data_IF_228233075773
#
_entry.id   IF_228233075773
#
_cell.length_a   1.000
_cell.length_b   1.000
_cell.length_c   1.000
_cell.angle_alpha   90.00
_cell.angle_beta   90.00
_cell.angle_gamma   90.00
#
_symmetry.space_group_name_H-M   'P 1'
#
loop_
_entity.id
_entity.type
_entity.pdbx_description
1 polymer ?
#
# COMPACT_ATOMS: atom_id res chain seq x y z
N UNK A 1 -14.29 6.68 12.57
CA UNK A 1 -14.37 5.08 11.59
C UNK A 1 -13.98 4.23 11.76
N UNK A 2 -14.58 2.90 12.24
CA UNK A 2 -13.95 1.93 12.67
C UNK A 2 -13.55 0.95 11.96
N UNK A 3 -13.63 0.53 10.54
CA UNK A 3 -12.87 -0.52 10.22
C UNK A 3 -11.82 0.07 9.09
N UNK A 4 -10.41 -1.16 9.40
CA UNK A 4 -9.24 -0.59 8.71
C UNK A 4 -9.40 -2.15 8.02
N UNK A 5 -8.24 -1.97 7.03
CA UNK A 5 -7.56 -3.21 6.93
C UNK A 5 -6.46 -3.45 5.76
N UNK A 6 -5.59 -4.24 5.86
CA UNK A 6 -4.54 -4.56 5.12
C UNK A 6 -4.48 -5.98 4.26
N UNK A 7 -3.87 -5.55 3.74
CA UNK A 7 -3.26 -7.43 2.77
C UNK A 7 -1.63 -8.07 2.98
N UNK A 8 -1.83 -8.75 3.09
CA UNK A 8 -0.14 -9.48 3.09
C UNK A 8 -0.19 -10.69 2.39
N UNK A 9 0.86 -11.01 1.37
CA UNK A 9 0.91 -12.56 0.56
C UNK A 9 2.11 -13.20 0.86
N UNK A 10 2.57 -14.30 1.51
CA UNK A 10 3.77 -14.87 2.00
C UNK A 10 4.08 -14.31 3.48
N UNK A 11 5.04 -14.82 4.10
CA UNK A 11 5.65 -14.34 5.61
C UNK A 11 5.85 -12.88 5.67
N UNK A 12 5.09 -12.58 7.09
CA UNK A 12 5.04 -11.51 7.46
C UNK A 12 5.80 -10.62 7.99
N UNK A 13 6.53 -9.28 7.51
CA UNK A 13 8.08 -9.15 8.07
C UNK A 13 7.93 -8.63 9.11
N UNK A 14 8.89 -8.48 10.03
CA UNK A 14 9.03 -8.27 11.20
C UNK A 14 8.51 -6.42 11.56
N UNK A 15 9.51 -5.70 10.45
CA UNK A 15 9.31 -4.51 10.17
C UNK A 15 7.70 -3.89 10.15
N UNK A 16 6.84 -4.74 9.75
CA UNK A 16 5.43 -4.09 9.59
C UNK A 16 4.54 -4.27 11.63
N UNK A 17 6.20 -4.21 12.41
CA UNK A 17 5.52 -4.21 14.19
C UNK A 17 5.06 -2.79 14.32
N UNK A 18 5.83 -1.87 13.49
CA UNK A 18 5.68 -0.21 13.42
C UNK A 18 4.42 -0.13 12.83
N UNK A 19 4.03 -0.61 12.10
CA UNK A 19 2.49 -0.56 11.16
C UNK A 19 1.42 -0.67 12.25
N UNK A 20 1.01 -1.97 12.80
CA UNK A 20 0.35 -2.25 14.01
C UNK A 20 0.64 -1.81 15.30
N UNK A 21 1.45 -1.35 15.51
CA UNK A 21 1.90 -0.65 16.89
C UNK A 21 1.38 1.00 16.94
N UNK A 22 1.58 1.87 15.63
CA UNK A 22 1.34 2.67 15.69
C UNK A 22 -0.42 3.04 15.67
N UNK A 23 -0.85 1.80 14.44
CA UNK A 23 -2.48 2.03 14.32
C UNK A 23 -2.98 1.98 15.57
N UNK A 24 -2.74 0.46 16.26
CA UNK A 24 -3.08 0.67 17.57
C UNK A 24 -3.26 2.09 18.85
N UNK A 25 -1.73 2.84 18.66
CA UNK A 25 -1.29 4.35 19.39
C UNK A 25 -2.79 5.07 18.62
N UNK A 26 -2.90 5.15 17.90
CA UNK A 26 -3.30 6.55 16.74
C UNK A 26 -5.18 6.31 16.83
N UNK A 27 -5.70 4.95 16.59
CA UNK A 27 -7.01 4.55 16.57
C UNK A 27 -7.02 3.45 17.52
N UNK A 28 -7.34 3.53 18.79
CA UNK A 28 -7.50 2.78 19.74
C UNK A 28 -9.50 2.16 19.56
N UNK A 29 -10.25 3.47 19.23
CA UNK A 29 -11.45 2.26 19.19
C UNK A 29 -11.95 1.99 18.11
N UNK A 30 -10.84 1.28 17.01
CA UNK A 30 -11.43 1.16 15.86
C UNK A 30 -10.74 -0.59 15.58
N UNK A 31 -11.23 -1.04 14.62
CA UNK A 31 -10.81 -2.64 14.11
C UNK A 31 -9.78 -2.38 13.37
N UNK A 32 -8.63 -3.61 13.24
CA UNK A 32 -7.62 -3.69 11.87
C UNK A 32 -8.01 -5.47 11.03
N UNK A 33 -8.30 -4.96 9.81
CA UNK A 33 -8.77 -7.01 9.42
C UNK A 33 -6.90 -6.86 8.92
N UNK A 34 -6.37 -8.00 9.00
CA UNK A 34 -5.20 -8.52 8.72
C UNK A 34 -5.47 -9.24 7.66
N UNK A 35 -5.54 -9.46 6.15
CA UNK A 35 -5.82 -10.04 5.43
C UNK A 35 -4.86 -10.71 4.95
N UNK A 36 -4.46 -12.11 5.05
CA UNK A 36 -3.03 -12.96 4.40
C UNK A 36 -3.87 -14.46 3.58
N UNK A 37 -3.14 -13.92 2.41
CA UNK A 37 -3.44 -14.87 1.20
C UNK A 37 -3.04 -16.27 1.34
N UNK A 38 -3.64 -17.11 1.85
CA UNK A 38 -3.58 -18.49 1.29
C UNK A 38 -2.70 -18.97 0.36
N UNK A 39 -3.15 -18.24 -1.26
CA UNK A 39 -2.77 -18.79 -2.20
C UNK A 39 -1.31 -18.85 -2.56
N UNK A 40 -0.35 -18.15 -1.62
CA UNK A 40 1.08 -17.73 -1.57
C UNK A 40 1.87 -18.77 -0.19
N UNK A 41 0.67 -19.26 0.61
CA UNK A 41 1.90 -19.45 1.72
C UNK A 41 1.24 -18.13 2.63
N UNK A 42 1.74 -18.98 3.84
CA UNK A 42 1.45 -17.59 5.28
C UNK A 42 2.31 -17.87 6.34
N UNK A 43 2.86 -17.19 7.02
CA UNK A 43 3.49 -16.83 8.62
C UNK A 43 3.42 -16.09 8.90
N UNK A 44 2.89 -15.82 10.37
CA UNK A 44 3.58 -14.77 11.50
C UNK A 44 5.05 -14.93 12.33
N UNK A 45 6.02 -14.70 12.03
CA UNK A 45 6.99 -14.58 12.46
C UNK A 45 6.76 -14.19 14.41
N UNK A 46 7.49 -14.80 15.18
CA UNK A 46 7.74 -15.04 16.32
C UNK A 46 7.21 -13.13 17.28
N UNK A 47 8.20 -12.48 16.58
CA UNK A 47 8.14 -11.12 17.27
C UNK A 47 6.54 -10.56 17.14
N UNK A 48 5.82 -10.82 15.96
CA UNK A 48 4.57 -10.69 15.91
C UNK A 48 3.64 -11.50 16.08
N UNK A 49 3.78 -12.06 17.07
CA UNK A 49 2.77 -13.25 17.28
C UNK A 49 1.91 -12.51 17.97
N UNK A 50 2.18 -11.57 19.01
CA UNK A 50 0.86 -10.80 19.49
C UNK A 50 -0.12 -10.47 18.67
N UNK A 51 0.04 -9.96 17.55
CA UNK A 51 -1.15 -9.91 16.79
C UNK A 51 -2.20 -11.12 16.49
N UNK A 52 -2.23 -11.63 17.46
CA UNK A 52 -2.89 -12.75 17.16
C UNK A 52 -4.29 -13.05 18.89
N UNK A 53 -3.48 -12.41 19.73
CA UNK A 53 -4.16 -11.78 20.78
C UNK A 53 -4.53 -10.48 21.21
N UNK A 54 -4.86 -10.14 20.29
CA UNK A 54 -4.58 -8.56 20.42
C UNK A 54 -6.13 -7.97 19.96
N UNK A 55 -6.83 -7.45 20.87
CA UNK A 55 -8.14 -7.37 20.75
C UNK A 55 -9.03 -6.11 19.38
N UNK A 56 -7.86 -5.77 19.00
CA UNK A 56 -8.28 -4.84 18.16
C UNK A 56 -7.72 -5.37 16.43
N UNK A 57 -6.90 -6.68 16.37
CA UNK A 57 -6.79 -7.01 15.08
C UNK A 57 -7.21 -8.34 15.04
N UNK A 58 -8.02 -8.70 14.10
CA UNK A 58 -8.20 -9.71 13.38
C UNK A 58 -7.63 -10.47 12.26
N UNK A 59 -6.91 -11.41 12.32
CA UNK A 59 -6.63 -11.69 11.04
C UNK A 59 -7.60 -12.67 10.44
N UNK A 60 -7.23 -12.70 9.10
CA UNK A 60 -8.00 -13.57 8.26
C UNK A 60 -7.47 -13.98 7.13
N UNK A 61 -7.87 -15.37 7.14
CA UNK A 61 -7.38 -15.92 5.82
C UNK A 61 -8.16 -16.41 4.71
N UNK A 62 -7.53 -16.40 4.04
CA UNK A 62 -8.76 -16.19 2.61
C UNK A 62 -7.74 -16.61 1.29
N UNK A 63 -8.49 -16.93 0.24
CA UNK A 63 -7.64 -17.45 -1.04
C UNK A 63 -8.13 -15.65 -2.06
N UNK A 64 -6.95 -14.98 -2.54
CA UNK A 64 -7.19 -13.52 -3.28
C UNK A 64 -7.52 -14.45 -4.69
N UNK A 65 -7.47 -15.32 -4.71
CA UNK A 65 -7.66 -15.88 -6.50
C UNK A 65 -8.85 -16.16 -6.58
N UNK A 66 -9.65 -16.84 -5.75
CA UNK A 66 -10.90 -17.20 -5.39
C UNK A 66 -11.88 -15.85 -5.87
N UNK A 67 -11.60 -14.96 -4.72
CA UNK A 67 -12.09 -13.45 -5.66
C UNK A 67 -12.07 -12.63 -6.33
N UNK A 68 -10.76 -13.00 -6.89
CA UNK A 68 -10.44 -12.46 -8.46
C UNK A 68 -11.38 -12.62 -9.24
N UNK A 69 -11.59 -14.32 -9.11
CA UNK A 69 -12.41 -15.33 -10.33
C UNK A 69 -13.65 -14.64 -10.42
N UNK A 70 -14.10 -14.05 -8.72
CA UNK A 70 -15.71 -13.63 -8.63
C UNK A 70 -15.72 -12.38 -9.17
N UNK A 71 -14.98 -11.10 -8.86
CA UNK A 71 -15.14 -9.81 -8.88
C UNK A 71 -14.22 -8.96 -9.88
N UNK A 72 -13.44 -9.96 -10.69
CA UNK A 72 -12.78 -9.00 -11.74
C UNK A 72 -13.22 -9.96 -12.75
N UNK A 73 -13.29 -8.58 -13.86
CA UNK A 73 -13.37 -9.31 -15.12
C UNK A 73 -12.82 -9.75 -16.36
N UNK A 74 -12.76 -10.98 -16.67
CA UNK A 74 -11.31 -11.57 -17.56
C UNK A 74 -11.60 -10.97 -19.01
N UNK A 75 -9.95 -10.31 -19.27
CA UNK A 75 -9.87 -9.67 -20.48
C UNK A 75 -10.46 -10.38 -21.62
N UNK A 76 -10.80 -10.11 -22.84
CA UNK A 76 -11.80 -10.51 -23.93
C UNK A 76 -10.22 -10.79 -25.10
N UNK A 77 -9.30 -10.23 -24.57
CA UNK A 77 -8.08 -10.12 -25.74
C UNK A 77 -7.09 -10.57 -24.58
N UNK A 78 -6.68 -11.55 -25.00
CA UNK A 78 -5.08 -12.43 -23.88
C UNK A 78 -4.19 -12.01 -25.18
N UNK A 79 -3.33 -10.98 -25.47
CA UNK A 79 -2.25 -11.11 -25.55
C UNK A 79 -1.04 -12.36 -25.08
N UNK A 80 -1.23 -13.23 -25.10
CA UNK A 80 -0.49 -14.50 -24.12
C UNK A 80 1.03 -13.67 -24.18
N UNK A 81 1.62 -13.36 -22.89
CA UNK A 81 3.16 -14.32 -22.99
C UNK A 81 4.09 -13.38 -23.20
N UNK A 82 4.31 -13.53 -24.62
CA UNK A 82 5.45 -13.45 -25.58
C UNK A 82 6.45 -12.31 -25.20
N UNK A 83 5.99 -11.21 -25.39
CA UNK A 83 6.68 -9.57 -24.89
C UNK A 83 6.76 -9.14 -23.30
N UNK A 84 5.90 -9.94 -22.50
CA UNK A 84 6.01 -9.73 -21.48
C UNK A 84 6.44 -10.14 -20.53
N UNK A 85 7.12 -11.54 -20.71
CA UNK A 85 8.18 -12.30 -20.68
C UNK A 85 9.51 -11.78 -20.92
N UNK A 86 10.09 -11.46 -22.22
CA UNK A 86 10.59 -11.10 -22.53
C UNK A 86 11.14 -9.88 -21.90
N UNK A 87 10.35 -8.52 -21.62
CA UNK A 87 10.82 -7.45 -21.57
C UNK A 87 10.92 -7.77 -19.48
N UNK A 88 10.17 -9.04 -18.90
CA UNK A 88 10.78 -9.18 -17.50
C UNK A 88 11.96 -9.80 -17.20
N UNK A 89 12.53 -10.87 -18.58
CA UNK A 89 13.44 -11.31 -18.55
C UNK A 89 14.88 -10.64 -18.50
N UNK A 90 14.61 -9.62 -19.57
CA UNK A 90 15.78 -8.44 -20.30
C UNK A 90 15.76 -7.54 -18.46
N UNK A 91 14.51 -7.27 -18.15
CA UNK A 91 15.12 -6.39 -16.36
C UNK A 91 15.10 -7.09 -15.27
N UNK A 92 15.14 -8.76 -15.25
CA UNK A 92 16.02 -9.53 -14.16
C UNK A 92 17.32 -9.90 -14.27
N UNK A 93 17.59 -9.87 -15.47
CA UNK A 93 19.01 -9.95 -16.19
C UNK A 93 19.93 -8.98 -16.20
N UNK A 94 19.25 -8.10 -15.59
CA UNK A 94 19.91 -6.42 -15.40
C UNK A 94 20.98 -5.96 -16.59
N UNK A 95 20.29 -6.51 -17.77
CA UNK A 95 21.06 -6.44 -19.03
C UNK A 95 20.69 -4.79 -19.78
N UNK A 96 19.32 -4.33 -18.99
CA UNK A 96 19.55 -2.40 -19.11
C UNK A 96 19.53 -2.01 -17.87
N UNK A 97 20.67 -2.31 -17.06
CA UNK A 97 21.20 -1.69 -15.78
C UNK A 97 21.72 0.20 -16.59
N UNK A 98 21.88 0.15 -17.86
CA UNK A 98 23.01 1.16 -18.01
C UNK A 98 21.67 2.29 -18.29
N UNK A 99 20.45 1.94 -19.58
CA UNK A 99 19.50 2.61 -19.23
C UNK A 99 18.61 2.44 -18.37
N UNK A 100 18.18 4.06 -18.09
CA UNK A 100 17.41 4.71 -16.65
C UNK A 100 16.11 3.98 -16.42
N UNK A 101 16.11 2.41 -16.32
CA UNK A 101 14.86 1.65 -16.23
C UNK A 101 14.34 1.50 -14.85
N UNK A 102 15.42 2.57 -13.89
CA UNK A 102 14.86 2.85 -12.51
C UNK A 102 13.22 3.28 -12.34
N UNK A 103 13.06 3.53 -13.55
CA UNK A 103 11.63 4.25 -13.22
C UNK A 103 10.63 3.51 -13.59
N UNK A 104 9.78 2.49 -12.62
CA UNK A 104 8.86 1.62 -12.39
C UNK A 104 7.78 2.49 -13.17
N UNK A 105 7.56 3.46 -13.50
CA UNK A 105 6.84 4.44 -14.17
C UNK A 105 7.07 4.98 -16.03
N UNK A 106 7.83 4.03 -16.11
CA UNK A 106 7.90 4.34 -17.66
C UNK A 106 7.24 3.97 -18.73
N UNK A 107 6.87 4.69 -20.01
CA UNK A 107 5.49 4.26 -20.39
C UNK A 107 5.75 2.76 -21.20
N UNK A 108 6.75 2.29 -21.03
CA UNK A 108 7.14 0.98 -21.11
C UNK A 108 6.53 -0.06 -20.70
N UNK A 109 6.90 0.62 -19.23
CA UNK A 109 6.72 -0.91 -18.07
C UNK A 109 4.78 -0.59 -17.98
N UNK A 110 4.40 0.93 -17.90
CA UNK A 110 2.76 0.96 -18.19
C UNK A 110 2.15 0.37 -19.54
N UNK A 111 2.88 0.42 -20.34
CA UNK A 111 2.52 -0.18 -21.62
C UNK A 111 1.97 -2.42 -21.55
N UNK A 112 3.36 -2.23 -20.77
CA UNK A 112 3.34 -4.02 -20.36
C UNK A 112 1.91 -4.37 -19.39
N UNK A 113 1.96 -3.45 -18.66
CA UNK A 113 0.52 -4.06 -17.39
C UNK A 113 -0.77 -3.97 -17.99
N UNK A 114 -0.62 -3.09 -19.25
CA UNK A 114 -1.78 -2.87 -19.81
C UNK A 114 -2.53 -3.98 -20.77
N UNK A 115 -2.03 -4.61 -21.33
CA UNK A 115 -1.71 -5.69 -22.52
C UNK A 115 -1.78 -7.05 -21.45
N UNK A 116 -1.63 -7.06 -20.14
CA UNK A 116 -1.39 -8.32 -19.44
C UNK A 116 -3.23 -8.56 -18.65
N UNK A 117 -3.17 -9.70 -18.74
CA UNK A 117 -4.56 -10.20 -17.90
C UNK A 117 -4.59 -9.86 -16.75
N UNK A 118 -5.57 -9.56 -15.65
CA UNK A 118 -5.49 -8.99 -14.43
C UNK A 118 -5.17 -10.73 -13.77
N UNK A 119 -5.67 -11.39 -14.18
CA UNK A 119 -5.43 -13.40 -13.60
C UNK A 119 -4.08 -13.50 -14.18
N UNK A 120 -3.32 -13.47 -15.19
CA UNK A 120 -2.04 -13.63 -15.35
C UNK A 120 -1.26 -12.68 -14.52
N UNK A 121 -0.85 -11.31 -14.57
CA UNK A 121 -0.61 -10.68 -13.69
C UNK A 121 -0.99 -10.72 -12.56
N UNK A 122 -1.62 -11.58 -11.39
CA UNK A 122 -1.96 -11.92 -10.10
C UNK A 122 -0.96 -13.22 -10.10
N UNK A 123 -0.73 -14.06 -11.04
CA UNK A 123 -0.20 -15.28 -10.77
C UNK A 123 1.07 -14.84 -10.53
N UNK A 124 1.43 -14.03 -11.27
CA UNK A 124 3.46 -13.52 -11.54
C UNK A 124 4.05 -12.50 -10.43
N UNK A 125 3.12 -11.96 -9.82
CA UNK A 125 3.71 -10.19 -9.13
C UNK A 125 3.04 -10.15 -7.80
N UNK A 126 3.54 -10.07 -6.81
CA UNK A 126 3.52 -10.00 -5.54
C UNK A 126 2.55 -8.81 -5.08
N UNK A 127 3.02 -8.09 -5.87
CA UNK A 127 2.70 -6.45 -5.47
C UNK A 127 1.49 -6.08 -6.25
N UNK A 128 1.06 -6.46 -7.57
CA UNK A 128 0.19 -6.20 -8.24
C UNK A 128 -1.22 -6.95 -7.23
N UNK A 129 -0.60 -8.15 -6.64
CA UNK A 129 -2.05 -8.87 -5.51
C UNK A 129 -2.16 -7.74 -4.70
N UNK A 130 -1.91 -7.26 -3.76
CA UNK A 130 -2.08 -6.12 -3.16
C UNK A 130 -2.42 -4.87 -4.08
N UNK A 131 -2.58 -4.45 -5.04
CA UNK A 131 -3.35 -4.03 -5.52
C UNK A 131 -4.95 -3.96 -5.88
N UNK A 132 -5.40 -5.53 -6.08
CA UNK A 132 -6.28 -6.27 -6.27
C UNK A 132 -6.59 -6.43 -4.99
N UNK A 133 -6.47 -6.88 -3.95
CA UNK A 133 -6.53 -6.85 -2.74
C UNK A 133 -7.75 -5.70 -2.59
N UNK A 134 -6.72 -4.34 -2.80
CA UNK A 134 -7.03 -3.08 -2.30
C UNK A 134 -8.58 -2.80 -2.32
N UNK A 135 -8.91 -2.67 -3.63
CA UNK A 135 -10.09 -3.00 -4.41
C UNK A 135 -11.29 -4.11 -4.21
N UNK A 136 -11.01 -5.05 -4.27
CA UNK A 136 -12.04 -6.24 -3.94
C UNK A 136 -12.23 -6.61 -2.73
N UNK A 137 -11.68 -6.74 -1.63
CA UNK A 137 -11.56 -7.22 -0.39
C UNK A 137 -12.80 -6.05 0.29
N UNK A 138 -12.70 -4.52 -0.17
CA UNK A 138 -13.98 -3.68 0.50
C UNK A 138 -15.30 -4.12 -0.04
N UNK A 139 -15.07 -4.57 -1.19
CA UNK A 139 -16.47 -4.67 -1.94
C UNK A 139 -17.20 -6.50 -0.95
N UNK A 140 -16.40 -7.33 -0.80
CA UNK A 140 -16.86 -8.48 -1.17
C UNK A 140 -16.65 -8.86 0.73
N UNK A 141 -16.71 -7.77 1.46
CA UNK A 141 -16.38 -8.10 2.90
C UNK A 141 -16.78 -7.36 4.09
N UNK A 142 -17.13 -5.81 3.42
CA UNK A 142 -17.79 -4.12 4.15
C UNK A 142 -18.65 -3.83 3.57
N UNK A 143 -19.81 -3.97 4.56
CA UNK A 143 -21.01 -3.10 3.96
C UNK A 143 -21.06 -1.59 4.79
N UNK A 144 -19.86 -1.58 5.46
CA UNK A 144 -19.28 -0.17 6.56
C UNK A 144 -18.47 0.84 5.51
N UNK A 145 -18.34 1.90 5.95
CA UNK A 145 -16.87 2.74 5.78
C UNK A 145 -15.58 1.83 6.01
N UNK A 146 -14.67 2.00 5.17
CA UNK A 146 -13.37 0.80 5.59
C UNK A 146 -12.10 2.05 4.99
N UNK A 147 -11.21 1.74 5.34
CA UNK A 147 -9.64 1.99 4.91
C UNK A 147 -8.87 1.08 4.91
N UNK A 148 -8.18 1.23 3.24
CA UNK A 148 -7.03 -0.07 3.28
C UNK A 148 -5.85 1.17 3.72
N UNK A 149 -4.76 0.25 4.13
CA UNK A 149 -3.33 0.65 4.11
C UNK A 149 -2.47 -0.67 3.92
N UNK A 150 -1.41 0.22 2.81
CA UNK A 150 -0.18 -1.02 2.81
C UNK A 150 0.74 -0.99 3.97
N UNK A 151 0.79 -2.48 4.66
CA UNK A 151 1.95 -2.67 5.82
C UNK A 151 2.88 -1.89 5.80
N UNK A 152 3.53 -1.48 4.90
CA UNK A 152 4.61 -0.17 5.07
C UNK A 152 4.18 1.16 5.63
N UNK A 153 3.35 1.48 5.92
CA UNK A 153 2.76 2.73 6.51
C UNK A 153 3.17 2.86 7.75
N UNK A 154 3.24 4.00 8.34
CA UNK A 154 3.50 4.07 9.76
C UNK A 154 2.10 5.31 10.42
N UNK A 155 1.31 5.22 10.97
CA UNK A 155 0.36 6.31 11.45
C UNK A 155 1.18 7.07 12.25
N UNK A 156 0.63 8.31 12.53
CA UNK A 156 1.29 9.55 12.78
C UNK A 156 0.10 10.56 13.48
N UNK A 157 -0.90 10.47 13.23
CA UNK A 157 -2.16 10.98 13.87
C UNK A 157 -3.71 10.02 13.28
N UNK A 158 -4.49 10.27 13.99
CA UNK A 158 -6.01 9.56 13.90
C UNK A 158 -6.03 10.45 12.40
N UNK A 159 -6.59 9.43 11.29
CA UNK A 159 -7.17 9.30 10.41
C UNK A 159 -8.66 9.87 10.46
N UNK A 160 -9.51 9.69 11.48
CA UNK A 160 -10.69 9.85 11.84
C UNK A 160 -11.47 11.84 11.51
N UNK A 161 -10.30 12.63 11.17
CA UNK A 161 -10.23 13.78 11.01
C UNK A 161 -10.65 14.04 9.35
N UNK A 162 -10.16 13.38 8.17
CA UNK A 162 -10.04 13.38 7.13
C UNK A 162 -10.74 12.26 6.79
N UNK A 163 -11.38 11.00 7.32
CA UNK A 163 -12.26 9.59 7.18
C UNK A 163 -13.19 10.69 7.43
N UNK A 164 -14.39 11.35 5.90
CA UNK A 164 -15.83 11.73 6.22
C UNK A 164 -16.41 11.51 5.17
N UNK A 165 -17.01 11.96 4.44
CA UNK A 165 -18.15 11.56 3.36
C UNK A 165 -17.74 11.35 2.15
N UNK A 166 -16.31 11.86 1.66
CA UNK A 166 -15.34 12.06 0.50
C UNK A 166 -14.21 10.47 0.68
N UNK A 167 -14.48 9.50 -0.26
CA UNK A 167 -13.37 8.44 -0.53
C UNK A 167 -12.13 9.45 -0.98
N UNK A 168 -10.80 8.59 -0.17
CA UNK A 168 -9.70 9.51 -0.56
C UNK A 168 -8.38 8.47 -1.12
N UNK A 169 -7.64 8.46 -1.47
CA UNK A 169 -6.21 8.73 -2.08
C UNK A 169 -5.45 9.65 -1.62
N UNK A 170 -4.01 9.62 -2.13
CA UNK A 170 -2.86 10.50 -1.71
C UNK A 170 -1.80 10.54 -3.42
N UNK A 171 -1.56 11.41 -3.48
CA UNK A 171 -0.07 11.88 -4.75
C UNK A 171 1.19 11.88 -3.96
N UNK A 172 2.16 11.67 -4.83
CA UNK A 172 3.61 12.12 -4.73
C UNK A 172 3.65 13.32 -5.99
N UNK A 173 4.46 14.19 -5.44
CA UNK A 173 4.13 15.74 -6.17
C UNK A 173 4.42 15.08 -8.05
N UNK A 174 5.48 14.73 -8.04
CA UNK A 174 5.87 14.57 -9.53
C UNK A 174 4.59 13.66 -10.42
N UNK A 175 3.76 12.96 -9.65
CA UNK A 175 2.89 11.72 -10.63
C UNK A 175 1.69 12.28 -11.20
N UNK A 176 1.23 12.00 -12.02
CA UNK A 176 0.00 12.57 -12.95
C UNK A 176 -1.47 11.51 -12.06
N UNK A 177 -0.76 10.73 -11.50
CA UNK A 177 -1.69 9.90 -10.87
C UNK A 177 -1.54 10.01 -9.42
N UNK A 178 -2.38 9.10 -8.38
CA UNK A 178 -2.59 8.96 -6.81
C UNK A 178 -1.70 7.34 -6.68
N UNK A 179 -1.46 7.13 -5.28
CA UNK A 179 -1.08 6.40 -4.58
C UNK A 179 -2.30 5.86 -4.12
N UNK A 180 -2.12 4.69 -3.97
CA UNK A 180 -3.32 3.89 -3.10
C UNK A 180 -2.60 2.92 -1.87
N UNK A 181 -1.64 3.57 -1.50
CA UNK A 181 -1.17 2.73 -0.31
C UNK A 181 -1.63 3.16 1.02
N UNK A 182 -2.89 4.13 1.07
CA UNK A 182 -4.19 4.83 2.02
C UNK A 182 -4.89 4.83 0.53
N UNK A 183 -6.09 4.15 0.96
CA UNK A 183 -7.34 4.37 -0.11
C UNK A 183 -8.79 4.04 1.27
N UNK A 184 -9.69 5.11 1.21
CA UNK A 184 -10.96 5.69 1.88
C UNK A 184 -11.94 4.88 1.36
N UNK A 185 -12.75 4.22 1.40
CA UNK A 185 -14.03 3.63 0.69
C UNK A 185 -15.11 4.68 2.07
N UNK A 186 -15.95 5.12 1.48
CA UNK A 186 -16.36 5.84 2.92
C UNK A 186 -18.52 5.14 2.86
N UNK A 187 -18.33 4.15 1.92
CA UNK A 187 -19.23 3.15 1.35
C UNK A 187 -19.17 2.12 0.88
N UNK A 188 -19.85 0.77 0.81
CA UNK A 188 -19.29 0.03 -0.05
C UNK A 188 -19.66 0.63 -1.47
N UNK A 189 -20.91 1.48 -1.88
CA UNK A 189 -20.73 2.02 -3.08
C UNK A 189 -19.36 2.38 -3.96
N UNK A 190 -18.91 3.31 -3.10
CA UNK A 190 -17.66 4.26 -4.04
C UNK A 190 -16.50 2.74 -3.85
N UNK A 191 -16.18 1.73 -3.08
CA UNK A 191 -15.52 0.41 -2.71
C UNK A 191 -16.04 -0.48 -4.31
N UNK A 192 -17.03 -0.46 -4.66
CA UNK A 192 -17.71 -0.84 -6.52
C UNK A 192 -17.62 -0.53 -7.26
N UNK A 193 -17.51 1.38 -7.06
CA UNK A 193 -17.20 2.23 -8.11
C UNK A 193 -15.96 2.03 -8.59
N UNK A 194 -14.85 2.10 -7.34
CA UNK A 194 -13.26 1.50 -7.63
C UNK A 194 -12.95 0.67 -8.53
N UNK A 195 -13.62 -0.57 -7.91
CA UNK A 195 -13.85 -1.91 -8.39
C UNK A 195 -14.21 -2.09 -9.92
N UNK A 196 -15.24 -1.24 -10.55
CA UNK A 196 -15.37 -1.17 -11.54
C UNK A 196 -14.73 -0.18 -12.66
N UNK A 197 -14.15 0.11 -12.09
CA UNK A 197 -12.81 1.35 -12.90
C UNK A 197 -12.20 0.45 -13.13
N UNK A 198 -11.34 -0.02 -12.04
CA UNK A 198 -10.81 -1.15 -12.46
C UNK A 198 -10.70 -1.80 -13.17
N UNK A 199 -11.88 -2.96 -13.71
CA UNK A 199 -12.47 -3.53 -14.35
C UNK A 199 -12.34 -2.91 -16.01
N UNK A 200 -12.97 -1.76 -15.93
CA UNK A 200 -13.34 -0.82 -17.10
C UNK A 200 -11.86 -0.24 -18.08
N UNK A 201 -11.04 -0.29 -16.79
CA UNK A 201 -9.58 -0.05 -17.61
C UNK A 201 -8.48 -1.48 -17.57
N UNK A 202 -9.15 -1.90 -17.36
CA UNK A 202 -8.29 -3.43 -17.17
C UNK A 202 -7.26 -3.83 -16.21
N UNK A 203 -7.08 -2.69 -15.50
CA UNK A 203 -6.17 -2.69 -14.78
C UNK A 203 -6.10 -2.26 -13.41
N UNK A 204 -5.83 -2.69 -12.64
CA UNK A 204 -5.71 -1.96 -10.94
C UNK A 204 -4.29 -1.48 -10.57
N UNK A 205 -3.58 -1.29 -11.16
CA UNK A 205 -2.47 -0.48 -10.88
C UNK A 205 -2.86 1.13 -10.67
N UNK A 206 -2.04 1.87 -9.36
CA UNK A 206 -2.54 3.16 -9.61
C UNK A 206 -2.28 3.73 -10.28
N UNK A 207 -1.33 3.99 -11.44
CA UNK A 207 -0.85 4.59 -12.20
C UNK A 207 -1.87 4.54 -13.68
N UNK A 208 -3.08 3.68 -13.68
CA UNK A 208 -3.90 3.64 -14.46
C UNK A 208 -5.60 3.44 -13.95
N UNK A 209 -5.62 3.08 -12.50
CA UNK A 209 -6.75 3.38 -11.89
C UNK A 209 -6.79 4.65 -10.88
N UNK A 210 -5.94 5.48 -11.22
CA UNK A 210 -6.19 6.21 -10.02
C UNK A 210 -5.79 7.75 -10.71
N UNK A 211 -5.77 7.85 -12.08
CA UNK A 211 -6.00 8.79 -12.68
C UNK A 211 -6.67 10.15 -11.98
N UNK A 212 -6.11 11.23 -12.57
CA UNK A 212 -6.83 12.45 -12.01
C UNK A 212 -8.88 12.37 -12.70
N UNK A 213 -8.33 12.15 -14.27
CA UNK A 213 -9.60 11.46 -14.56
C UNK A 213 -10.35 10.64 -14.22
N UNK A 214 -10.20 9.52 -13.96
CA UNK A 214 -10.92 8.37 -12.76
C UNK A 214 -11.23 9.18 -11.94
N UNK A 215 -10.33 9.52 -10.82
CA UNK A 215 -10.49 10.09 -9.40
C UNK A 215 -11.52 11.25 -9.33
N UNK A 216 -11.62 11.67 -10.34
CA UNK A 216 -12.64 13.32 -10.54
C UNK A 216 -14.28 12.10 -10.65
N UNK A 217 -13.93 11.26 -11.28
CA UNK A 217 -15.54 10.68 -11.90
C UNK A 217 -15.87 9.70 -10.44
N UNK A 218 -14.75 9.03 -9.99
CA UNK A 218 -15.62 8.86 -8.58
C UNK A 218 -15.38 9.45 -7.47
N UNK A 219 -15.70 10.71 -7.48
CA UNK A 219 -15.32 11.32 -6.10
C UNK A 219 -14.36 11.16 -5.64
N UNK A 220 -12.99 10.87 -5.70
CA UNK A 220 -12.00 10.67 -4.97
C UNK A 220 -11.24 11.78 -4.48
N UNK A 221 -11.35 11.82 -3.10
CA UNK A 221 -10.11 13.31 -2.53
C UNK A 221 -8.83 12.70 -3.27
N UNK A 222 -8.00 14.04 -4.04
CA UNK A 222 -6.72 13.23 -3.57
C UNK A 222 -6.01 14.60 -2.93
N UNK A 223 -5.40 13.74 -1.32
CA UNK A 223 -4.33 14.41 -0.81
C UNK A 223 -2.91 14.75 -1.68
N UNK A 224 -2.30 15.84 -0.74
CA UNK A 224 -0.53 16.43 -1.35
C UNK A 224 -0.24 14.92 -0.30
N UNK A 225 0.91 14.85 -1.18
CA UNK A 225 2.31 14.08 -0.07
C UNK A 225 2.58 14.63 0.68
N UNK A 226 2.41 16.08 1.40
CA UNK A 226 3.26 16.66 2.51
C UNK A 226 2.42 16.07 3.66
N UNK A 227 1.45 15.71 3.43
CA UNK A 227 0.64 14.74 4.22
C UNK A 227 0.71 13.66 5.01
N UNK A 228 1.01 12.54 3.96
CA UNK A 228 1.34 11.20 3.77
C UNK A 228 2.61 10.18 3.60
N UNK A 229 3.23 11.52 2.93
CA UNK A 229 4.74 10.56 2.72
C UNK A 229 5.84 11.46 2.66
N UNK A 230 6.51 11.46 4.20
CA UNK A 230 7.98 12.46 4.05
C UNK A 230 9.06 12.28 3.10
N UNK A 231 8.96 11.04 2.59
CA UNK A 231 10.18 10.69 1.91
C UNK A 231 9.73 10.84 0.39
N UNK A 232 8.99 11.15 -0.14
CA UNK A 232 8.46 12.20 -1.38
C UNK A 232 8.19 13.38 -1.12
N UNK A 233 8.17 14.14 -0.11
CA UNK A 233 8.32 15.79 0.33
C UNK A 233 9.60 15.99 -0.11
N UNK A 234 9.96 16.85 -0.78
CA UNK A 234 11.32 17.09 -1.01
C UNK A 234 11.91 18.01 -0.41
N UNK A 235 11.36 18.89 0.51
CA UNK A 235 11.46 19.57 1.85
C UNK A 235 11.28 19.18 3.26
N UNK A 236 11.76 17.24 3.19
CA UNK A 236 11.59 16.64 4.32
C UNK A 236 13.20 16.04 4.43
N UNK A 237 13.32 16.04 5.85
CA UNK A 237 15.22 15.52 5.99
C UNK A 237 14.83 13.89 5.34
N UNK A 238 13.96 13.07 5.38
CA UNK A 238 13.24 11.94 4.94
C UNK A 238 13.46 11.78 3.23
N UNK A 239 13.43 12.82 2.63
CA UNK A 239 13.13 12.65 1.12
C UNK A 239 14.43 11.92 0.40
N UNK A 240 14.22 11.17 -0.30
CA UNK A 240 14.73 11.48 -1.54
C UNK A 240 15.64 9.58 -1.22
N UNK A 241 15.23 9.11 0.05
CA UNK A 241 15.80 7.48 0.14
C UNK A 241 15.27 6.86 1.40
N UNK A 242 14.32 6.16 0.86
CA UNK A 242 13.57 5.54 2.30
C UNK A 242 14.67 4.38 2.91
N UNK A 243 15.86 4.49 2.95
CA UNK A 243 16.30 3.71 4.08
C UNK A 243 17.13 4.74 4.80
N UNK A 244 17.15 6.02 4.41
CA UNK A 244 17.72 6.80 5.98
C UNK A 244 16.31 6.53 7.24
N UNK A 245 15.22 6.10 6.66
CA UNK A 245 14.49 5.38 7.65
C UNK A 245 14.80 4.58 8.89
N UNK A 246 15.71 3.94 7.88
CA UNK A 246 15.93 2.13 8.57
C UNK A 246 17.31 2.60 9.17
N UNK A 247 18.42 3.73 8.93
CA UNK A 247 19.74 3.48 9.28
C UNK A 247 19.55 4.55 10.53
N UNK A 248 20.34 4.68 11.06
CA UNK A 248 21.02 5.36 12.17
C UNK A 248 21.79 6.66 11.56
N UNK A 249 21.30 7.71 12.03
CA UNK A 249 22.06 9.17 11.76
C UNK A 249 22.22 9.94 12.70
N UNK A 250 22.94 10.94 12.78
CA UNK A 250 22.80 12.42 13.63
C UNK A 250 21.63 12.63 13.50
N UNK A 251 21.09 12.74 12.26
CA UNK A 251 19.54 13.15 12.55
C UNK A 251 18.36 12.37 12.62
N UNK A 252 18.72 11.04 12.86
CA UNK A 252 17.30 10.21 13.36
C UNK A 252 16.22 10.77 14.20
N UNK A 253 16.70 11.93 15.10
CA UNK A 253 15.82 11.87 16.06
C UNK A 253 15.24 13.29 15.50
N UNK A 254 15.88 14.37 14.67
CA UNK A 254 15.05 15.55 13.85
C UNK A 254 14.11 14.94 13.38
N UNK A 255 14.30 13.70 12.52
CA UNK A 255 13.71 13.49 11.31
C UNK A 255 12.33 12.57 12.10
N UNK A 256 12.54 12.40 13.45
CA UNK A 256 11.34 12.15 13.82
C UNK A 256 10.36 13.37 14.17
N UNK A 257 11.17 14.30 15.19
CA UNK A 257 10.22 15.42 15.53
C UNK A 257 9.67 16.05 14.00
N UNK A 258 10.44 15.97 13.02
CA UNK A 258 9.84 16.52 12.02
C UNK A 258 8.55 15.97 11.81
N UNK A 259 8.33 14.83 11.80
CA UNK A 259 7.33 14.03 11.41
C UNK A 259 6.00 14.21 12.27
N UNK A 260 5.93 14.35 13.29
CA UNK A 260 4.89 15.19 13.93
C UNK A 260 4.61 16.40 14.08
N UNK A 261 5.93 17.11 13.97
CA UNK A 261 5.82 19.08 13.74
C UNK A 261 5.36 19.80 12.51
N UNK A 262 5.51 18.77 11.26
CA UNK A 262 4.59 18.82 10.26
C UNK A 262 3.84 18.29 9.88
N UNK A 263 2.93 17.86 11.09
CA UNK A 263 1.69 16.81 10.86
C UNK A 263 1.15 15.68 9.84
N UNK A 264 2.64 15.22 9.60
CA UNK A 264 2.11 13.88 8.65
C UNK A 264 1.12 13.26 9.48
N UNK A 265 -0.03 12.43 8.30
CA UNK A 265 -0.73 11.59 8.99
C UNK A 265 -0.47 10.31 9.01
N UNK A 266 0.48 10.19 7.77
CA UNK A 266 0.95 8.72 7.98
C UNK A 266 2.08 8.95 7.16
N UNK A 267 3.19 8.23 7.43
CA UNK A 267 4.91 7.73 6.80
C UNK A 267 4.79 6.32 6.40
N UNK A 268 4.91 6.53 4.69
CA UNK A 268 5.31 5.31 4.04
C UNK A 268 6.69 5.26 3.60
N UNK A 269 7.32 4.06 4.33
CA UNK A 269 8.28 3.82 3.70
C UNK A 269 8.90 2.68 2.63
N UNK A 270 8.07 2.08 1.64
CA UNK A 270 7.98 2.01 0.03
C UNK A 270 8.74 0.66 0.02
N UNK A 271 8.43 -0.18 0.71
CA UNK A 271 8.10 -1.68 0.20
C UNK A 271 9.70 -2.06 0.70
N UNK A 272 10.53 -1.29 1.82
CA UNK A 272 11.67 -1.86 2.28
C UNK A 272 11.72 -3.06 3.29
N UNK A 273 10.61 -3.55 2.91
CA UNK A 273 10.30 -5.24 3.95
C UNK A 273 11.57 -6.14 4.25
N UNK A 274 12.88 -6.09 3.84
CA UNK A 274 13.86 -6.67 4.32
C UNK A 274 14.66 -6.06 4.67
N UNK A 275 14.66 -5.03 5.09
CA UNK A 275 15.51 -4.00 5.94
C UNK A 275 15.63 -4.37 7.33
N UNK A 276 16.52 -4.48 8.37
CA UNK A 276 17.27 -4.74 9.47
C UNK A 276 16.53 -3.22 9.79
N UNK A 277 16.32 -2.74 10.58
CA UNK A 277 16.40 -1.46 11.32
C UNK A 277 17.42 -1.45 12.26
N UNK A 278 18.36 -0.61 11.72
CA UNK A 278 19.37 -0.06 13.33
C UNK A 278 18.80 0.33 14.75
N UNK A 279 19.31 0.06 15.23
CA UNK A 279 19.14 1.02 16.95
C UNK A 279 19.18 2.12 16.90
N UNK A 280 18.00 3.29 16.99
CA UNK A 280 18.50 4.86 16.75
C UNK A 280 17.88 5.28 15.76
N UNK A 281 17.73 4.72 14.71
CA UNK A 281 17.48 4.52 13.46
C UNK A 281 15.69 5.62 13.50
N UNK A 282 15.30 5.86 12.80
CA UNK A 282 13.78 6.98 13.03
C UNK A 282 13.08 5.67 12.92
N UNK A 283 13.06 4.33 12.60
CA UNK A 283 11.95 3.34 12.68
C UNK A 283 11.99 3.06 14.27
N UNK A 284 13.31 3.13 14.73
CA UNK A 284 13.50 2.55 15.71
C UNK A 284 13.06 3.42 17.16
N UNK A 285 13.80 4.11 17.18
CA UNK A 285 12.64 5.41 17.62
C UNK A 285 11.53 5.90 17.80
N UNK A 286 10.20 5.95 16.40
CA UNK A 286 8.92 6.02 16.32
C UNK A 286 8.34 4.54 16.80
N UNK A 287 8.85 3.07 17.03
CA UNK A 287 8.52 1.88 17.57
C UNK A 287 8.44 2.18 18.70
N UNK A 288 10.27 2.59 20.04
CA UNK A 288 9.82 2.45 20.97
C UNK A 288 9.11 3.18 21.61
N UNK A 289 8.68 4.45 20.95
CA UNK A 289 7.97 5.71 21.54
C UNK A 289 6.57 4.83 21.24
N UNK A 290 6.21 3.92 20.48
CA UNK A 290 4.95 3.30 20.61
C UNK A 290 4.81 2.21 21.70
N UNK A 291 5.85 1.49 22.46
CA UNK A 291 5.87 0.38 23.30
C UNK A 291 5.99 1.00 24.54
N UNK A 292 6.23 2.31 24.73
CA UNK A 292 6.25 3.19 26.11
C UNK A 292 5.35 3.29 26.54
N UNK A 293 4.07 3.83 25.63
CA UNK A 293 3.00 3.48 26.32
C UNK A 293 1.89 2.58 25.96
#
# INVERSE_FOLDING_TARGET
MNQFFGYWGGSLPSVTNLHFRSFIHFHPNSKYDLWLDADVGQSIPSDLNWLKTHPQINIRVFSLKQLVSRYVTPLTQTAEGGLFDALRFIHRKKILRHINLKNYYSPLFKLNYKHSSPLFTYQRDLVYRGDLARCIIPVAHYDEPSLYADLDVCFLSDLNSICMHQGFVYRWEDYDFANSAILYSPSKKVAELVLDAGNQVECFRPWYLFTDVICNQLNLKIYPTNLFDAMWNPKSLLAGDALKFFKKTDQSVAMVEELFEKKYIVNHWHNNWRTIPETGSPYDLLLNHFFAQ
#
